data_IF_540026658452
#
_entry.id   IF_540026658452
#
_cell.length_a   1.000
_cell.length_b   1.000
_cell.length_c   1.000
_cell.angle_alpha   90.00
_cell.angle_beta   90.00
_cell.angle_gamma   90.00
#
_symmetry.space_group_name_H-M   'P 1'
#
loop_
_entity.id
_entity.type
_entity.pdbx_description
1 polymer ?
#
# COMPACT_ATOMS: atom_id res chain seq x y z
N UNK A 1 -26.75 -2.75 9.71
CA UNK A 1 -25.70 -1.46 9.12
C UNK A 1 -25.19 -1.61 8.20
N UNK A 2 -24.81 -1.00 6.92
CA UNK A 2 -24.20 -0.61 6.02
C UNK A 2 -23.86 0.30 5.73
N UNK A 3 -22.60 0.48 5.08
CA UNK A 3 -21.70 1.60 4.86
C UNK A 3 -20.82 1.68 3.83
N UNK A 4 -20.77 2.12 2.66
CA UNK A 4 -20.05 2.26 1.26
C UNK A 4 -19.02 3.98 1.31
N UNK A 5 -18.14 3.80 0.61
CA UNK A 5 -17.79 4.65 0.27
C UNK A 5 -18.85 5.61 -1.24
N UNK A 6 -17.77 6.82 -1.67
CA UNK A 6 -18.39 7.40 -3.02
C UNK A 6 -18.48 6.89 -4.51
N UNK A 7 -18.00 5.52 -4.56
CA UNK A 7 -17.84 4.42 -5.57
C UNK A 7 -18.80 3.36 -4.88
N UNK A 8 -19.68 3.15 -4.16
CA UNK A 8 -20.33 2.53 -3.60
C UNK A 8 -19.69 1.20 -3.20
N UNK A 9 -18.18 0.61 -2.97
CA UNK A 9 -17.64 0.10 -2.50
C UNK A 9 -18.28 0.11 -0.98
N UNK A 10 -17.88 -1.32 -0.54
CA UNK A 10 -18.26 -1.12 1.27
C UNK A 10 -16.67 -1.01 1.85
N UNK A 11 -17.13 0.23 3.05
CA UNK A 11 -16.28 1.06 3.86
C UNK A 11 -16.60 1.30 4.75
N UNK A 12 -15.54 1.70 5.84
CA UNK A 12 -15.59 2.75 7.25
C UNK A 12 -14.55 2.50 7.74
N UNK A 13 -13.95 3.51 8.55
CA UNK A 13 -12.74 3.63 9.18
C UNK A 13 -13.00 3.68 10.59
N UNK A 14 -12.72 2.67 11.52
CA UNK A 14 -12.29 2.15 12.59
C UNK A 14 -14.25 1.73 13.23
N UNK A 15 -14.86 1.20 11.98
CA UNK A 15 -16.07 1.00 12.43
C UNK A 15 -16.61 -0.08 11.66
N UNK A 16 -17.64 -1.19 11.53
CA UNK A 16 -17.81 -1.74 10.69
C UNK A 16 -18.61 -1.32 9.59
N UNK A 17 -18.46 -1.78 8.21
CA UNK A 17 -18.95 -1.52 7.14
C UNK A 17 -20.09 -2.45 7.31
N UNK A 18 -20.74 -3.56 7.40
CA UNK A 18 -21.64 -4.71 7.65
C UNK A 18 -21.64 -4.55 9.29
N UNK A 19 -23.06 -4.48 9.80
CA UNK A 19 -23.08 -5.16 11.20
C UNK A 19 -24.66 -5.88 11.34
N UNK A 20 -24.22 -7.00 11.20
CA UNK A 20 -25.41 -7.81 11.32
C UNK A 20 -26.56 -8.22 12.64
N UNK A 21 -27.89 -8.39 12.46
CA UNK A 21 -28.86 -8.50 13.54
C UNK A 21 -28.16 -9.46 14.72
N UNK A 22 -27.21 -10.48 14.26
CA UNK A 22 -27.23 -11.59 15.33
C UNK A 22 -25.83 -10.46 16.23
N UNK A 23 -24.93 -9.61 15.80
CA UNK A 23 -24.00 -8.87 16.26
C UNK A 23 -22.95 -9.17 15.71
N UNK A 24 -22.46 -9.61 14.50
CA UNK A 24 -21.54 -9.93 13.30
C UNK A 24 -21.08 -8.80 12.59
N UNK A 25 -19.85 -8.89 12.38
CA UNK A 25 -19.31 -7.25 12.23
C UNK A 25 -18.70 -7.53 10.87
N UNK A 26 -18.46 -6.72 9.84
CA UNK A 26 -17.62 -7.00 8.85
C UNK A 26 -16.98 -5.40 8.66
N UNK A 27 -15.65 -5.49 8.53
CA UNK A 27 -14.92 -4.31 8.06
C UNK A 27 -14.79 -4.16 6.54
N UNK A 28 -14.25 -3.00 6.18
CA UNK A 28 -13.92 -2.75 4.98
C UNK A 28 -13.31 -1.89 4.49
N UNK A 29 -12.36 -1.30 3.96
CA UNK A 29 -11.78 -0.15 3.04
C UNK A 29 -11.60 -0.35 1.92
N UNK A 30 -12.40 0.42 1.08
CA UNK A 30 -12.76 0.68 -0.35
C UNK A 30 -12.88 -0.17 -1.25
N UNK A 31 -13.88 -1.03 -0.45
CA UNK A 31 -14.15 -2.36 -0.72
C UNK A 31 -13.54 -3.90 -0.11
N UNK A 32 -12.12 -3.72 0.08
CA UNK A 32 -11.27 -4.94 0.79
C UNK A 32 -12.33 -5.22 1.98
N UNK A 33 -12.19 -6.38 2.36
CA UNK A 33 -12.49 -6.89 3.73
C UNK A 33 -11.32 -6.79 4.66
N UNK A 34 -11.58 -5.94 5.62
CA UNK A 34 -10.05 -6.06 6.58
C UNK A 34 -10.21 -7.38 7.91
N UNK A 35 -9.77 -7.80 8.45
CA UNK A 35 -9.43 -8.16 8.96
C UNK A 35 -9.78 -7.42 10.41
N UNK A 36 -10.26 -8.12 11.54
CA UNK A 36 -10.64 -7.29 12.12
C UNK A 36 -9.77 -6.24 13.06
N UNK A 37 -8.79 -7.02 13.19
CA UNK A 37 -7.12 -6.36 13.80
C UNK A 37 -6.54 -4.88 13.40
N UNK A 38 -7.30 -4.84 12.14
CA UNK A 38 -7.05 -3.71 11.45
C UNK A 38 -8.61 -2.48 11.21
N UNK A 39 -9.70 -3.63 10.43
CA UNK A 39 -10.73 -2.79 10.82
C UNK A 39 -11.61 -2.12 11.80
N UNK A 40 -10.93 -2.24 13.36
CA UNK A 40 -11.80 -1.76 14.52
C UNK A 40 -10.78 -0.42 14.54
N UNK A 41 -9.66 -0.40 14.56
CA UNK A 41 -8.79 0.74 14.56
C UNK A 41 -8.71 1.84 12.92
N UNK A 42 -9.45 2.85 13.82
CA UNK A 42 -9.53 4.11 12.46
C UNK A 42 -7.67 4.16 11.22
N UNK A 43 -7.91 4.44 10.44
CA UNK A 43 -6.94 4.65 9.22
C UNK A 43 -5.23 5.49 9.85
N UNK A 44 -6.39 6.50 10.73
CA UNK A 44 -5.17 7.85 10.85
C UNK A 44 -4.50 7.05 12.48
N UNK A 45 -4.73 5.69 13.02
CA UNK A 45 -3.93 5.38 13.92
C UNK A 45 -3.41 3.56 13.30
N UNK A 46 -4.01 3.57 12.41
CA UNK A 46 -2.71 2.15 11.60
C UNK A 46 -1.04 2.59 11.82
N UNK A 47 -0.97 1.46 12.29
CA UNK A 47 0.51 1.24 12.66
C UNK A 47 1.49 0.97 11.29
N UNK A 48 2.82 1.72 11.34
CA UNK A 48 3.00 1.11 10.29
C UNK A 48 4.17 -0.30 10.05
N UNK A 49 4.48 -0.04 11.44
CA UNK A 49 4.83 -1.74 11.67
C UNK A 49 4.34 -2.67 11.61
N UNK A 50 3.01 -3.08 10.80
CA UNK A 50 1.61 -3.89 10.69
C UNK A 50 2.17 -4.68 9.18
N UNK A 51 2.79 -3.42 8.39
CA UNK A 51 3.17 -3.75 7.11
C UNK A 51 4.53 -5.07 7.06
N UNK A 52 5.41 -4.93 8.11
CA UNK A 52 6.61 -5.47 8.45
C UNK A 52 5.87 -7.38 8.98
N UNK A 53 4.85 -7.84 9.38
CA UNK A 53 4.10 -8.75 9.85
C UNK A 53 2.74 -9.61 9.08
N UNK A 54 2.70 -8.49 7.57
CA UNK A 54 1.55 -8.73 7.41
C UNK A 54 1.85 -9.71 5.66
N UNK A 55 1.33 -10.97 5.90
CA UNK A 55 1.64 -11.79 4.33
C UNK A 55 1.36 -11.47 2.95
N UNK A 56 -0.26 -10.95 3.88
CA UNK A 56 -1.22 -10.59 2.07
C UNK A 56 -0.75 -9.64 1.56
N UNK A 57 -1.26 -9.49 0.77
CA UNK A 57 -0.24 -8.65 -0.54
C UNK A 57 -1.71 -7.57 -0.84
N UNK A 58 -2.93 -8.17 -0.82
CA UNK A 58 -3.98 -7.28 -1.12
C UNK A 58 -4.26 -6.21 0.46
N UNK A 59 -3.90 -6.40 1.86
CA UNK A 59 -3.87 -6.25 2.81
C UNK A 59 -2.83 -5.46 2.95
N UNK A 60 -1.65 -5.77 2.57
CA UNK A 60 -0.35 -4.55 2.95
C UNK A 60 -0.49 -3.44 1.70
N UNK A 61 -1.42 -3.50 0.55
CA UNK A 61 -1.81 -2.91 -0.23
C UNK A 61 -2.52 -1.62 0.24
N UNK A 62 -3.36 -2.27 0.80
CA UNK A 62 -4.72 -1.42 1.93
C UNK A 62 -3.83 -0.33 2.79
N UNK A 63 -3.24 -1.24 3.47
CA UNK A 63 -2.31 -0.41 4.58
C UNK A 63 -1.00 0.22 4.26
N UNK A 64 -0.70 0.00 3.19
CA UNK A 64 0.11 1.35 2.53
C UNK A 64 -0.87 2.72 2.36
N UNK A 65 -1.72 2.27 1.60
CA UNK A 65 -2.79 3.41 0.80
C UNK A 65 -3.51 4.39 2.48
N UNK A 66 -3.72 3.23 3.65
CA UNK A 66 -4.37 4.04 3.85
C UNK A 66 -3.73 4.71 5.50
N UNK A 67 -2.02 3.94 5.52
CA UNK A 67 -0.90 5.12 6.17
C UNK A 67 -1.00 6.19 5.65
N UNK A 68 -0.06 5.58 4.08
CA UNK A 68 0.35 6.91 3.53
C UNK A 68 1.46 6.39 3.47
N UNK A 69 2.00 7.21 2.30
CA UNK A 69 3.71 6.46 2.08
C UNK A 69 4.49 7.08 2.56
N UNK A 70 4.64 8.58 2.78
CA UNK A 70 5.32 9.83 3.97
C UNK A 70 5.60 9.10 5.11
N UNK A 71 4.47 9.09 6.04
CA UNK A 71 4.32 8.41 7.16
C UNK A 71 5.14 6.63 7.26
N UNK A 72 4.95 6.01 6.68
CA UNK A 72 5.69 4.79 6.15
C UNK A 72 7.12 5.10 5.91
N UNK A 73 7.62 6.15 5.26
CA UNK A 73 9.20 6.19 5.27
C UNK A 73 9.80 6.89 6.53
N UNK A 74 8.64 8.04 7.29
CA UNK A 74 9.16 8.41 8.37
C UNK A 74 9.79 7.52 9.55
N UNK A 75 8.39 6.29 9.53
CA UNK A 75 8.39 5.92 10.58
C UNK A 75 9.51 4.08 10.82
N UNK A 76 9.23 3.79 9.63
CA UNK A 76 10.22 2.87 9.07
C UNK A 76 11.16 3.13 8.68
N UNK A 77 11.86 4.24 8.50
CA UNK A 77 13.41 4.63 8.10
C UNK A 77 13.65 4.14 6.91
N UNK A 78 12.48 4.32 5.78
CA UNK A 78 12.95 4.03 4.56
C UNK A 78 14.22 4.55 4.14
N UNK A 79 15.30 3.79 3.62
CA UNK A 79 16.67 4.21 2.66
C UNK A 79 16.10 4.08 0.54
N UNK A 80 15.94 5.55 -0.18
CA UNK A 80 16.47 5.53 -1.07
C UNK A 80 17.44 4.35 -2.26
N UNK A 81 17.13 3.34 -2.54
CA UNK A 81 18.47 2.40 -3.05
C UNK A 81 18.63 2.65 -4.63
N UNK A 82 17.86 3.64 -5.27
CA UNK A 82 17.73 3.56 -6.84
C UNK A 82 16.19 4.50 -7.18
N UNK A 83 17.02 5.87 -7.49
CA UNK A 83 15.70 6.53 -8.46
C UNK A 83 15.98 6.66 -10.04
N UNK A 84 14.87 6.32 -10.87
CA UNK A 84 14.77 5.99 -12.58
C UNK A 84 13.70 7.13 -12.82
N UNK A 85 13.67 8.36 -13.24
CA UNK A 85 12.76 9.18 -13.28
C UNK A 85 11.49 9.45 -12.56
N UNK A 86 10.64 8.92 -12.83
CA UNK A 86 9.40 9.40 -11.63
C UNK A 86 9.29 8.42 -11.03
N UNK A 87 9.90 7.45 -10.65
CA UNK A 87 10.40 5.70 -9.87
C UNK A 87 11.07 6.57 -9.15
N UNK A 88 11.01 5.42 -8.15
CA UNK A 88 12.00 5.41 -6.38
C UNK A 88 11.79 4.16 -6.25
N UNK A 89 13.15 3.55 -6.34
CA UNK A 89 13.32 2.27 -5.73
C UNK A 89 13.35 2.44 -3.85
N UNK A 90 12.77 1.85 -2.56
CA UNK A 90 13.13 2.28 -1.53
C UNK A 90 12.68 0.91 -0.37
N UNK A 91 13.81 1.29 0.17
CA UNK A 91 14.52 -0.50 1.27
C UNK A 91 13.71 -0.14 2.59
N UNK A 92 13.13 -0.54 3.16
CA UNK A 92 12.69 -0.61 4.81
C UNK A 92 13.57 -1.73 5.39
N UNK A 93 14.44 -1.14 5.99
CA UNK A 93 15.15 -2.64 6.51
C UNK A 93 14.24 -3.44 7.62
N UNK A 94 14.63 -4.81 7.53
CA UNK A 94 13.56 -5.04 8.82
C UNK A 94 14.70 -6.29 9.67
N UNK A 95 14.56 -6.47 10.60
CA UNK A 95 14.82 -7.01 11.62
C UNK A 95 15.30 -8.35 10.94
N UNK A 96 16.89 -9.03 12.21
CA UNK A 96 17.52 -9.93 10.98
C UNK A 96 16.65 -11.22 10.58
N UNK A 97 15.48 -11.59 11.14
CA UNK A 97 14.45 -12.73 11.00
C UNK A 97 13.22 -12.47 10.30
N UNK A 98 13.53 -11.10 9.25
CA UNK A 98 12.09 -10.59 8.48
C UNK A 98 13.19 -10.36 7.96
N UNK A 99 11.69 -10.82 6.26
CA UNK A 99 12.70 -10.27 4.91
C UNK A 99 12.02 -8.94 4.67
N UNK A 100 13.37 -7.63 4.06
CA UNK A 100 13.08 -6.73 4.05
C UNK A 100 12.01 -6.16 3.21
N UNK A 101 11.47 -5.31 3.56
CA UNK A 101 10.44 -4.38 2.36
C UNK A 101 10.81 -3.21 1.52
N UNK A 102 10.47 -3.62 0.12
CA UNK A 102 10.99 -3.20 -0.64
C UNK A 102 9.61 -2.36 -1.63
N UNK A 103 9.65 -1.47 -1.50
CA UNK A 103 8.32 -0.65 -1.99
C UNK A 103 8.82 0.71 -3.68
N UNK A 104 7.83 0.41 -4.24
CA UNK A 104 7.88 1.56 -5.65
C UNK A 104 7.35 2.65 -5.42
N UNK A 105 8.21 3.65 -5.15
CA UNK A 105 7.13 4.97 -5.29
C UNK A 105 7.11 5.33 -6.55
N UNK A 106 5.51 5.76 -6.86
CA UNK A 106 5.81 6.75 -8.64
C UNK A 106 5.33 7.82 -8.23
N UNK A 107 5.76 8.77 -8.38
CA UNK A 107 5.76 10.39 -8.16
C UNK A 107 4.54 11.00 -9.69
N UNK A 108 3.50 11.14 -9.77
CA UNK A 108 2.55 11.08 -11.03
C UNK A 108 3.49 12.84 -11.50
N UNK A 109 4.22 12.97 -12.83
CA UNK A 109 4.23 14.13 -12.82
C UNK A 109 3.64 15.70 -13.21
N UNK A 110 2.41 15.57 -13.39
CA UNK A 110 1.32 16.66 -13.95
C UNK A 110 0.64 16.73 -12.41
N UNK A 111 0.54 15.93 -11.15
CA UNK A 111 -0.62 16.16 -10.73
C UNK A 111 0.28 16.35 -8.84
N UNK A 112 1.71 15.45 -8.66
CA UNK A 112 2.40 15.57 -8.01
C UNK A 112 1.93 14.21 -6.86
N UNK A 113 0.79 13.29 -7.21
CA UNK A 113 0.39 12.26 -6.63
C UNK A 113 1.26 11.15 -6.77
N UNK A 114 1.37 10.91 -4.85
CA UNK A 114 2.23 9.70 -4.75
C UNK A 114 1.28 8.51 -4.79
N UNK A 115 2.05 7.54 -5.44
CA UNK A 115 1.48 5.81 -5.31
C UNK A 115 3.12 5.24 -4.81
N UNK A 116 2.34 4.39 -3.72
CA UNK A 116 3.52 3.29 -3.53
C UNK A 116 3.24 1.96 -3.75
N UNK A 117 3.74 0.44 -3.90
CA UNK A 117 3.69 -0.61 -4.55
C UNK A 117 4.71 -1.71 -3.76
N UNK A 118 4.64 -2.49 -3.37
CA UNK A 118 5.23 -3.57 -2.39
C UNK A 118 5.67 -3.85 -3.85
N UNK A 119 7.23 -4.32 -3.95
CA UNK A 119 7.57 -5.06 -4.99
C UNK A 119 8.72 -6.32 -4.51
N UNK A 120 8.87 -7.10 -5.23
CA UNK A 120 10.40 -8.18 -4.78
C UNK A 120 11.33 -7.98 -4.05
N UNK A 121 12.17 -8.40 -3.01
CA UNK A 121 13.43 -8.12 -2.70
C UNK A 121 14.63 -8.19 -2.66
N UNK A 122 14.57 -8.71 -4.06
CA UNK A 122 16.03 -8.81 -4.93
C UNK A 122 16.26 -7.80 -5.80
N UNK A 123 14.86 -7.16 -5.89
CA UNK A 123 15.13 -5.70 -7.19
C UNK A 123 16.33 -4.82 -6.33
N UNK A 124 16.98 -4.57 -7.83
CA UNK A 124 18.24 -3.29 -7.71
C UNK A 124 17.66 -2.01 -7.94
N UNK A 125 17.09 -1.68 -9.17
CA UNK A 125 16.60 -0.52 -9.82
C UNK A 125 15.34 -0.55 -9.80
N UNK A 126 14.86 0.61 -9.67
CA UNK A 126 13.86 1.43 -9.95
C UNK A 126 13.00 1.07 -11.36
N UNK A 127 13.43 0.99 -12.49
CA UNK A 127 13.46 0.94 -13.84
C UNK A 127 12.67 -0.90 -13.31
N UNK A 128 13.43 -1.88 -12.93
CA UNK A 128 13.23 -2.95 -12.74
C UNK A 128 12.27 -3.33 -11.91
N UNK A 129 11.77 -2.83 -11.00
CA UNK A 129 10.53 -2.62 -10.07
C UNK A 129 9.60 -2.15 -11.32
N UNK A 130 9.59 -1.48 -11.87
CA UNK A 130 8.22 -0.81 -12.60
C UNK A 130 8.13 -1.69 -13.42
N UNK A 131 8.94 -2.30 -14.29
CA UNK A 131 8.85 -3.27 -15.19
C UNK A 131 7.75 -4.43 -14.47
N UNK A 132 8.08 -5.14 -13.76
CA UNK A 132 8.05 -5.98 -12.61
C UNK A 132 6.01 -5.81 -12.54
N UNK A 133 6.07 -3.92 -12.07
CA UNK A 133 4.74 -4.17 -11.86
C UNK A 133 3.42 -3.82 -13.09
N UNK A 134 4.26 -3.86 -13.86
CA UNK A 134 3.90 -3.53 -15.32
C UNK A 134 3.75 -5.14 -16.31
N UNK A 135 4.14 -6.00 -15.79
CA UNK A 135 4.13 -7.29 -15.85
C UNK A 135 5.33 -7.55 -17.27
N UNK A 136 6.24 -6.95 -16.94
CA UNK A 136 7.88 -6.86 -17.73
C UNK A 136 7.71 -6.06 -18.76
N UNK A 137 6.43 -5.60 -19.06
CA UNK A 137 6.55 -4.08 -20.13
C UNK A 137 7.38 -2.74 -19.80
N UNK A 138 8.80 -3.04 -20.70
CA UNK A 138 9.54 -1.21 -20.19
C UNK A 138 9.11 -0.73 -20.13
N UNK A 139 8.88 0.45 -19.33
CA UNK A 139 8.68 1.78 -19.22
C UNK A 139 8.33 2.44 -20.48
N UNK A 140 9.38 2.85 -20.81
CA UNK A 140 9.70 3.34 -22.46
C UNK A 140 8.83 2.75 -23.10
N UNK A 141 7.81 1.83 -23.21
CA UNK A 141 6.65 1.40 -24.09
C UNK A 141 5.52 1.61 -23.19
N UNK A 142 5.76 2.77 -22.44
CA UNK A 142 4.30 3.29 -21.54
C UNK A 142 4.10 4.18 -23.10
N UNK A 143 2.74 4.06 -23.42
CA UNK A 143 2.27 4.84 -24.12
C UNK A 143 1.81 6.67 -23.64
N UNK A 144 2.64 7.46 -24.06
CA UNK A 144 2.61 8.90 -23.83
C UNK A 144 1.17 9.11 -23.85
N UNK A 145 0.12 8.63 -22.75
CA UNK A 145 -1.44 9.12 -23.10
C UNK A 145 -0.52 10.08 -22.30
N UNK A 146 -0.95 11.21 -23.66
CA UNK A 146 -1.03 12.85 -24.06
C UNK A 146 -2.41 13.16 -23.20
#
# INVERSE_FOLDING_TARGET
>A
ILRFDSENRLHAEGEPAIRFVDGYSLYSYHGVTLPEKYGIVPPNQWQSEWLLTEDNAELRRVLIQGIGYARICQELQAAELNSWQEYTLLKIAADADVEPIYLLKMTCPSTGHIHALRVPPAMTTAREAIRWVNWDIDPEAFAVQT
#
